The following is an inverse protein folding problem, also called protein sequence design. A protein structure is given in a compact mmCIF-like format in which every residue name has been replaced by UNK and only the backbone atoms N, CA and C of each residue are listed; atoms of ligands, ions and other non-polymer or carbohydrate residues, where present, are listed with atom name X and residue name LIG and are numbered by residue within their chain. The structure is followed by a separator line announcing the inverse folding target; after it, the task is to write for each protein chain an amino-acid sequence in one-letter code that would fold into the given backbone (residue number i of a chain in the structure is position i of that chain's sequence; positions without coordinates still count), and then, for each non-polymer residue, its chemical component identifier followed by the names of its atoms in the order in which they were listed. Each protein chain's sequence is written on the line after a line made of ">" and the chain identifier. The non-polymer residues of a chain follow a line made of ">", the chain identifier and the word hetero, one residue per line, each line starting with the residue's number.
data_IF_516594080905
#
_entry.id   IF_516594080905
#
_cell.length_a   1.000
_cell.length_b   1.000
_cell.length_c   1.000
_cell.angle_alpha   90.00
_cell.angle_beta   90.00
_cell.angle_gamma   90.00
#
_symmetry.space_group_name_H-M   'P 1'
#
loop_
_entity.id
_entity.type
_entity.pdbx_description
1 polymer ?
#
# COMPACT_ATOMS: atom_id res chain seq x y z
N UNK A 1 57.56 11.87 -31.29
CA UNK A 1 56.96 11.37 -30.08
C UNK A 1 55.54 11.83 -29.99
N UNK A 2 54.47 11.13 -29.45
CA UNK A 2 52.81 10.19 -30.53
C UNK A 2 52.52 11.62 -29.54
N UNK A 3 51.49 12.44 -30.20
CA UNK A 3 50.33 13.78 -29.87
C UNK A 3 49.04 12.94 -29.89
N UNK A 4 48.46 12.46 -28.26
CA UNK A 4 47.68 11.99 -28.58
C UNK A 4 45.97 13.20 -28.34
N UNK A 5 45.17 13.09 -29.30
CA UNK A 5 44.10 13.60 -29.59
C UNK A 5 42.79 12.27 -29.61
N UNK A 6 41.78 12.07 -28.27
CA UNK A 6 40.46 11.50 -29.09
C UNK A 6 39.75 12.04 -27.63
N UNK A 7 38.70 12.90 -27.95
CA UNK A 7 37.28 12.96 -28.38
C UNK A 7 36.34 12.14 -27.48
N UNK A 8 35.75 12.91 -26.49
CA UNK A 8 34.39 11.88 -25.95
C UNK A 8 33.48 11.75 -27.14
N UNK A 9 32.85 10.78 -27.11
CA UNK A 9 31.51 10.43 -27.74
C UNK A 9 30.22 9.44 -26.72
N UNK A 10 28.87 10.36 -26.88
CA UNK A 10 28.26 9.36 -26.31
C UNK A 10 28.04 8.42 -26.91
N UNK A 11 27.81 7.01 -25.75
CA UNK A 11 27.24 5.39 -26.44
C UNK A 11 25.93 5.06 -27.01
N UNK A 12 24.90 6.14 -27.83
CA UNK A 12 23.71 5.68 -27.42
C UNK A 12 23.16 6.31 -28.84
N UNK A 13 23.24 5.45 -30.03
CA UNK A 13 22.89 5.56 -31.25
C UNK A 13 22.27 4.58 -31.47
N UNK A 14 20.78 4.06 -32.02
CA UNK A 14 20.19 2.80 -32.38
C UNK A 14 20.07 3.15 -33.74
N UNK A 15 20.18 3.74 -34.99
CA UNK A 15 19.78 3.42 -36.07
C UNK A 15 21.25 2.63 -36.91
N UNK A 16 20.87 1.63 -37.38
CA UNK A 16 21.16 0.81 -38.10
C UNK A 16 21.51 -0.24 -37.99
N UNK A 17 20.51 -1.41 -38.12
CA UNK A 17 20.65 -3.11 -38.70
C UNK A 17 19.31 -2.90 -39.41
N UNK A 18 19.13 -2.82 -41.02
CA UNK A 18 19.16 -3.59 -41.92
C UNK A 18 19.06 -4.72 -42.28
N UNK A 19 18.10 -5.67 -42.27
CA UNK A 19 18.32 -7.23 -42.75
C UNK A 19 17.27 -7.77 -43.63
N UNK A 20 17.41 -7.49 -45.36
CA UNK A 20 16.94 -8.05 -46.05
C UNK A 20 16.41 -9.57 -46.14
N UNK A 21 14.89 -10.11 -46.58
CA UNK A 21 14.67 -11.27 -46.49
C UNK A 21 14.82 -11.89 -48.03
N UNK A 22 15.09 -12.99 -48.24
CA UNK A 22 14.47 -14.27 -49.12
C UNK A 22 15.52 -15.63 -48.78
N UNK A 23 14.99 -16.27 -49.18
CA UNK A 23 14.91 -17.44 -49.54
C UNK A 23 14.72 -19.19 -49.08
N UNK A 24 13.49 -19.74 -49.75
CA UNK A 24 12.91 -20.63 -49.55
C UNK A 24 12.79 -22.18 -49.19
N UNK A 25 12.58 -23.11 -48.28
CA UNK A 25 12.20 -24.57 -48.02
C UNK A 25 13.26 -25.23 -49.13
N UNK A 26 13.33 -26.64 -48.50
CA UNK A 26 12.25 -28.13 -48.24
C UNK A 26 13.00 -28.80 -47.44
N UNK A 27 12.39 -29.99 -47.06
CA UNK A 27 12.71 -31.49 -46.72
C UNK A 27 12.65 -32.10 -45.36
N UNK A 28 12.21 -32.60 -45.07
CA UNK A 28 11.44 -33.43 -43.79
C UNK A 28 12.95 -34.80 -43.30
N UNK A 29 12.86 -35.68 -41.75
CA UNK A 29 12.89 -36.67 -41.54
C UNK A 29 14.47 -37.06 -40.93
N UNK A 30 13.86 -36.77 -39.54
CA UNK A 30 14.66 -38.20 -38.37
C UNK A 30 15.68 -38.22 -38.20
N UNK A 31 16.39 -38.09 -36.77
CA UNK A 31 17.09 -39.03 -35.90
C UNK A 31 18.93 -38.42 -36.02
N UNK A 32 19.72 -37.39 -35.28
CA UNK A 32 20.30 -38.26 -33.54
C UNK A 32 20.72 -37.02 -32.79
N UNK A 33 20.37 -37.24 -31.75
CA UNK A 33 21.16 -36.92 -29.96
C UNK A 33 21.86 -35.89 -30.17
N UNK A 34 20.90 -34.86 -29.65
CA UNK A 34 22.59 -34.57 -28.14
C UNK A 34 21.85 -34.89 -26.61
N UNK A 35 22.40 -35.18 -25.72
CA UNK A 35 22.47 -35.46 -24.50
C UNK A 35 22.67 -34.03 -24.27
N UNK A 36 21.66 -33.17 -23.08
CA UNK A 36 22.18 -33.00 -21.68
C UNK A 36 22.96 -31.68 -21.77
N UNK A 37 22.46 -30.81 -21.54
CA UNK A 37 23.20 -30.11 -20.09
C UNK A 37 22.24 -28.82 -19.65
N UNK A 38 21.02 -29.66 -19.12
CA UNK A 38 20.04 -28.56 -18.25
C UNK A 38 20.14 -27.24 -18.32
N UNK A 39 19.39 -26.59 -18.48
CA UNK A 39 19.25 -24.86 -18.44
C UNK A 39 17.63 -24.88 -17.80
N UNK A 40 17.74 -24.86 -16.18
CA UNK A 40 16.39 -25.33 -15.44
C UNK A 40 16.08 -23.77 -15.08
N UNK A 41 14.61 -23.20 -15.76
CA UNK A 41 13.86 -22.23 -15.56
C UNK A 41 14.22 -21.49 -14.53
N UNK A 42 13.97 -20.43 -13.81
CA UNK A 42 14.52 -20.40 -12.26
C UNK A 42 12.84 -20.31 -11.75
N UNK A 43 12.88 -21.39 -10.92
CA UNK A 43 12.08 -21.58 -9.90
C UNK A 43 11.79 -20.29 -9.51
N UNK A 44 11.09 -19.71 -9.20
CA UNK A 44 10.63 -18.60 -8.30
C UNK A 44 10.60 -18.86 -6.94
N UNK A 45 11.11 -19.10 -5.69
CA UNK A 45 10.94 -19.02 -4.70
C UNK A 45 10.14 -18.29 -3.58
N UNK A 46 9.37 -18.32 -2.62
CA UNK A 46 8.51 -17.19 -2.10
C UNK A 46 9.23 -17.74 -0.31
N UNK A 47 9.95 -16.29 0.06
CA UNK A 47 10.66 -16.10 1.06
C UNK A 47 9.76 -14.58 1.87
N UNK A 48 10.24 -14.90 3.32
CA UNK A 48 9.17 -13.67 4.19
C UNK A 48 10.86 -13.07 4.81
N UNK A 49 10.82 -11.87 5.20
CA UNK A 49 11.89 -11.61 5.73
C UNK A 49 12.21 -11.63 7.11
N UNK A 50 13.07 -11.73 8.10
CA UNK A 50 12.94 -12.32 9.58
C UNK A 50 14.54 -10.59 9.54
N UNK A 51 13.80 -10.24 10.62
CA UNK A 51 14.88 -9.06 11.16
C UNK A 51 14.19 -7.98 12.27
N UNK A 52 15.12 -7.92 13.21
CA UNK A 52 14.51 -7.10 14.60
C UNK A 52 14.52 -5.87 13.81
N UNK A 53 14.78 -4.73 12.86
CA UNK A 53 14.96 -3.55 12.60
C UNK A 53 14.35 -3.63 10.70
N UNK A 54 15.55 -3.90 10.19
CA UNK A 54 15.88 -3.72 8.89
C UNK A 54 16.37 -4.66 8.11
N UNK A 55 15.93 -4.92 6.80
CA UNK A 55 17.09 -5.78 5.69
C UNK A 55 17.26 -4.82 4.75
N UNK A 56 18.73 -4.82 4.52
CA UNK A 56 19.35 -3.48 3.09
C UNK A 56 18.77 -4.49 1.98
N UNK A 57 18.42 -3.64 0.90
CA UNK A 57 18.52 -3.74 -0.53
C UNK A 57 19.34 -3.31 -0.90
N UNK A 58 19.83 -4.03 -1.44
CA UNK A 58 21.23 -3.88 -2.71
C UNK A 58 21.26 -3.80 -4.25
N UNK A 59 22.04 -2.87 -4.97
CA UNK A 59 22.13 -3.20 -6.37
C UNK A 59 23.29 -4.36 -6.36
N UNK A 60 23.57 -4.96 -6.30
CA UNK A 60 24.53 -6.38 -6.33
C UNK A 60 24.60 -6.90 -4.84
N UNK A 61 25.41 -8.22 -4.98
CA UNK A 61 25.64 -8.40 -3.33
C UNK A 61 26.92 -7.11 -3.03
N UNK A 62 26.64 -7.17 -1.73
CA UNK A 62 27.89 -5.79 -1.46
C UNK A 62 28.06 -4.46 -1.75
N UNK A 63 26.72 -4.20 -2.57
CA UNK A 63 26.71 -3.05 -3.45
C UNK A 63 25.51 -2.00 -2.23
N UNK A 64 25.83 -0.74 -3.40
CA UNK A 64 24.87 0.20 -3.15
C UNK A 64 23.81 -0.34 -2.55
N UNK A 65 23.18 0.43 -1.10
CA UNK A 65 22.15 0.45 -0.93
C UNK A 65 20.70 1.07 -1.28
N UNK A 66 19.75 0.40 -2.13
CA UNK A 66 18.67 1.07 -3.05
C UNK A 66 17.30 1.22 -2.11
N UNK A 67 17.16 0.39 -0.82
CA UNK A 67 15.90 0.44 -0.56
C UNK A 67 16.15 -0.25 0.82
N UNK A 68 15.00 -0.78 1.47
CA UNK A 68 14.87 -1.49 3.14
C UNK A 68 13.48 -2.13 2.82
N UNK A 69 13.86 -3.53 3.37
CA UNK A 69 12.85 -4.29 4.07
C UNK A 69 12.48 -4.59 5.47
N UNK A 70 12.05 -4.60 5.73
CA UNK A 70 11.40 -5.04 7.34
C UNK A 70 10.60 -6.65 7.39
N UNK A 71 10.39 -6.68 8.94
CA UNK A 71 9.87 -8.42 9.20
C UNK A 71 9.09 -8.21 8.48
N UNK A 72 8.86 -9.59 7.66
CA UNK A 72 7.33 -10.19 7.01
C UNK A 72 7.28 -9.76 6.21
N UNK A 73 8.48 -8.89 5.77
CA UNK A 73 8.27 -8.68 4.08
C UNK A 73 8.31 -9.96 2.94
N UNK A 74 7.12 -10.10 2.48
CA UNK A 74 7.12 -10.99 1.36
C UNK A 74 8.25 -10.83 -0.22
N UNK A 75 9.26 -12.26 -0.56
CA UNK A 75 9.95 -11.85 -1.50
C UNK A 75 9.75 -13.02 -2.39
N UNK A 76 9.81 -12.35 -3.54
CA UNK A 76 9.98 -13.21 -4.57
C UNK A 76 11.45 -13.14 -5.34
N UNK A 77 12.31 -14.84 -4.50
CA UNK A 77 13.79 -14.90 -4.73
C UNK A 77 13.32 -15.65 -6.28
N UNK A 78 14.15 -14.87 -7.33
CA UNK A 78 14.57 -15.44 -8.35
C UNK A 78 15.80 -15.97 -8.31
N UNK A 79 16.64 -16.43 -7.58
CA UNK A 79 18.01 -16.81 -7.95
C UNK A 79 18.55 -16.62 -6.30
N UNK A 80 20.10 -17.42 -6.17
CA UNK A 80 20.70 -17.25 -4.89
C UNK A 80 22.19 -17.26 -5.70
N UNK A 81 22.84 -15.88 -4.67
CA UNK A 81 24.14 -15.47 -5.10
C UNK A 81 24.95 -16.08 -3.95
N UNK A 82 25.90 -17.05 -3.81
CA UNK A 82 26.18 -17.09 -2.04
C UNK A 82 25.23 -16.89 -1.24
N UNK A 83 25.50 -16.00 0.26
CA UNK A 83 25.12 -15.50 1.03
C UNK A 83 23.91 -14.38 0.41
N UNK A 84 23.60 -14.17 -0.84
CA UNK A 84 22.11 -13.39 -1.18
C UNK A 84 21.19 -14.10 -2.24
N UNK A 85 19.98 -13.50 -2.10
CA UNK A 85 19.27 -13.68 -2.72
C UNK A 85 19.08 -12.53 -3.43
N UNK A 86 18.72 -13.10 -4.87
CA UNK A 86 18.17 -12.11 -5.80
C UNK A 86 16.89 -12.22 -6.01
N UNK A 87 16.11 -10.83 -5.55
CA UNK A 87 14.66 -10.53 -5.63
C UNK A 87 14.00 -9.86 -6.65
N UNK A 88 13.16 -9.93 -6.70
CA UNK A 88 12.46 -8.61 -7.93
C UNK A 88 11.89 -7.70 -6.53
N UNK A 89 12.25 -6.55 -6.90
CA UNK A 89 12.22 -5.46 -6.01
C UNK A 89 12.10 -3.79 -7.49
N UNK A 90 11.16 -3.80 -7.15
CA UNK A 90 10.93 -2.26 -7.84
C UNK A 90 10.96 -2.14 -9.46
N UNK A 91 10.27 -3.25 -9.96
CA UNK A 91 10.09 -3.74 -10.87
C UNK A 91 11.58 -4.03 -12.02
N UNK A 92 12.36 -3.94 -11.29
CA UNK A 92 13.80 -4.72 -11.58
C UNK A 92 14.54 -5.96 -10.70
N UNK A 93 15.86 -6.01 -10.44
CA UNK A 93 16.38 -7.01 -9.49
C UNK A 93 17.07 -6.67 -8.64
N UNK A 94 17.01 -6.76 -7.64
CA UNK A 94 17.96 -6.69 -6.48
C UNK A 94 18.43 -7.83 -5.58
N UNK A 95 19.01 -7.17 -4.50
CA UNK A 95 19.95 -8.55 -3.57
C UNK A 95 19.61 -8.25 -2.06
N UNK A 96 19.22 -8.90 -1.64
CA UNK A 96 19.21 -9.50 0.09
C UNK A 96 20.06 -10.67 0.81
N UNK A 97 20.43 -10.00 1.99
CA UNK A 97 21.50 -11.09 2.30
C UNK A 97 20.32 -12.22 2.98
N UNK A 98 20.56 -13.67 2.34
CA UNK A 98 19.83 -14.81 3.04
C UNK A 98 19.60 -14.97 4.35
N UNK A 99 20.66 -14.88 4.81
CA UNK A 99 20.20 -15.27 6.78
C UNK A 99 18.86 -14.49 7.25
N UNK A 100 18.41 -13.24 6.90
CA UNK A 100 18.01 -12.55 6.90
C UNK A 100 16.07 -12.97 6.63
N UNK A 101 16.14 -14.24 5.59
CA UNK A 101 14.81 -14.66 4.41
C UNK A 101 14.45 -15.71 5.33
N UNK A 102 13.55 -16.42 5.64
CA UNK A 102 12.81 -17.44 5.44
C UNK A 102 12.10 -17.96 4.65
N UNK A 103 12.60 -19.29 3.93
CA UNK A 103 11.94 -19.74 2.82
C UNK A 103 11.03 -20.51 3.11
N UNK A 104 9.93 -20.08 2.64
CA UNK A 104 8.90 -20.93 3.00
C UNK A 104 7.35 -21.57 1.67
N UNK A 105 7.67 -22.58 1.54
CA UNK A 105 6.04 -22.93 0.78
C UNK A 105 4.58 -22.36 1.60
N UNK A 106 3.85 -21.88 0.87
CA UNK A 106 2.36 -21.45 1.11
C UNK A 106 2.24 -21.91 2.51
N UNK A 107 2.08 -20.72 3.78
CA UNK A 107 1.33 -21.41 4.68
C UNK A 107 0.00 -20.99 4.47
N UNK A 108 -0.65 -22.52 4.58
CA UNK A 108 -1.64 -23.51 4.55
C UNK A 108 -3.37 -21.91 4.19
N UNK A 109 -3.90 -21.74 3.16
CA UNK A 109 -5.24 -21.11 3.72
C UNK A 109 -6.37 -22.24 3.63
N UNK A 110 -7.04 -21.47 4.36
CA UNK A 110 -8.42 -21.88 5.05
C UNK A 110 -9.07 -21.45 3.69
N UNK A 111 -9.65 -22.45 3.28
CA UNK A 111 -10.70 -22.44 1.96
C UNK A 111 -12.05 -21.75 1.98
N UNK A 112 -12.10 -20.37 1.02
CA UNK A 112 -13.36 -20.24 0.78
C UNK A 112 -13.16 -19.64 -1.28
N UNK A 113 -13.69 -20.42 -1.74
CA UNK A 113 -13.51 -20.66 -3.46
C UNK A 113 -14.28 -18.93 -3.83
N UNK A 114 -13.50 -18.61 -4.46
CA UNK A 114 -14.00 -16.83 -5.14
C UNK A 114 -12.93 -16.12 -5.04
N UNK A 115 -11.80 -15.95 -5.33
CA UNK A 115 -10.82 -15.13 -5.71
C UNK A 115 -9.36 -15.17 -6.27
N UNK A 116 -9.63 -15.49 -7.91
CA UNK A 116 -8.86 -15.83 -8.30
C UNK A 116 -8.78 -14.30 -9.34
N UNK A 117 -7.28 -13.38 -8.31
CA UNK A 117 -7.49 -12.04 -9.12
C UNK A 117 -5.68 -11.93 -9.35
N UNK A 118 -4.76 -12.66 -9.44
CA UNK A 118 -3.73 -12.22 -9.12
C UNK A 118 -3.29 -10.43 -9.95
N UNK A 119 -2.48 -10.03 -9.18
CA UNK A 119 -2.04 -8.88 -9.47
C UNK A 119 -0.85 -8.47 -8.80
N UNK A 120 0.21 -8.75 -9.38
CA UNK A 120 1.57 -8.45 -8.60
C UNK A 120 2.38 -7.04 -9.23
N UNK A 121 2.29 -6.20 -7.94
CA UNK A 121 2.91 -4.96 -8.64
C UNK A 121 3.23 -3.88 -7.71
N UNK A 122 4.56 -3.92 -7.24
CA UNK A 122 4.68 -2.21 -5.87
C UNK A 122 3.93 -1.19 -6.12
N UNK A 123 3.58 -0.88 -4.88
CA UNK A 123 2.15 0.11 -4.86
C UNK A 123 3.24 1.50 -5.22
N UNK A 124 3.20 1.62 -6.26
CA UNK A 124 3.41 2.80 -7.41
C UNK A 124 2.82 3.84 -6.96
N UNK A 125 3.01 5.22 -6.84
CA UNK A 125 2.05 6.53 -6.54
C UNK A 125 1.41 6.77 -7.55
N UNK A 126 -0.41 6.48 -7.10
CA UNK A 126 -1.28 6.54 -8.08
C UNK A 126 -1.16 8.16 -8.40
N UNK A 127 -1.58 8.20 -9.37
CA UNK A 127 -2.18 9.61 -10.02
C UNK A 127 -3.45 9.54 -8.76
N UNK A 128 -3.64 11.12 -8.70
CA UNK A 128 -4.75 11.46 -8.24
C UNK A 128 -6.09 11.11 -9.19
N UNK A 129 -7.30 10.37 -8.38
CA UNK A 129 -8.32 9.75 -9.18
C UNK A 129 -8.70 8.47 -9.38
N UNK A 130 -8.12 7.47 -8.65
CA UNK A 130 -8.33 5.45 -9.27
C UNK A 130 -7.80 5.12 -8.00
N UNK A 131 -8.47 4.68 -6.63
CA UNK A 131 -8.11 4.16 -5.69
C UNK A 131 -9.02 3.16 -5.77
N UNK A 132 -8.85 1.73 -6.52
CA UNK A 132 -9.23 0.64 -6.26
C UNK A 132 -9.30 -0.44 -5.07
N UNK A 133 -10.40 -0.50 -4.18
CA UNK A 133 -10.17 -1.63 -3.60
C UNK A 133 -9.26 -2.73 -3.66
N UNK A 134 -9.47 -3.53 -4.88
CA UNK A 134 -9.28 -4.70 -5.53
C UNK A 134 -7.38 -4.99 -5.93
N UNK A 135 -7.29 -3.79 -5.51
CA UNK A 135 -5.92 -3.40 -5.91
C UNK A 135 -5.13 -4.05 -4.45
N UNK A 136 -5.91 -3.56 -3.53
CA UNK A 136 -5.14 -3.87 -2.40
C UNK A 136 -5.83 -5.06 -1.53
N UNK A 137 -6.80 -5.89 -2.41
CA UNK A 137 -6.98 -7.12 -1.86
C UNK A 137 -8.02 -7.29 -1.08
N UNK A 138 -8.96 -6.20 -1.75
CA UNK A 138 -10.44 -5.99 -0.61
C UNK A 138 -11.96 -6.28 -1.95
N UNK A 139 -12.64 -6.65 -1.75
CA UNK A 139 -13.78 -6.68 -2.54
C UNK A 139 -14.01 -5.38 -3.00
N UNK A 140 -14.40 -4.96 -4.44
CA UNK A 140 -14.63 -4.21 -4.89
C UNK A 140 -15.79 -3.47 -4.15
N UNK A 141 -16.89 -4.47 -4.46
CA UNK A 141 -18.39 -3.96 -4.73
C UNK A 141 -18.62 -3.56 -3.37
N UNK A 142 -17.69 -3.97 -2.11
CA UNK A 142 -18.47 -3.82 -0.68
C UNK A 142 -17.18 -2.69 -0.23
N UNK A 143 -16.45 -2.20 -0.83
CA UNK A 143 -15.55 -0.93 -0.25
C UNK A 143 -15.54 -0.16 -1.09
N UNK A 144 -16.02 0.17 -1.91
CA UNK A 144 -15.98 1.03 -3.00
C UNK A 144 -16.36 2.51 -2.76
N UNK A 145 -17.22 2.26 -2.07
CA UNK A 145 -17.89 3.51 -1.06
C UNK A 145 -16.86 4.34 -0.09
N UNK A 146 -16.25 3.31 0.56
CA UNK A 146 -15.36 4.34 1.54
C UNK A 146 -13.89 4.29 0.62
N UNK A 147 -13.46 4.23 -0.60
CA UNK A 147 -12.17 4.24 -1.03
C UNK A 147 -12.47 5.67 -1.85
N UNK A 148 -13.84 5.37 -2.45
CA UNK A 148 -14.04 6.78 -3.53
C UNK A 148 -14.09 8.05 -2.28
N UNK A 149 -15.21 7.71 -1.37
CA UNK A 149 -14.96 9.65 -0.27
C UNK A 149 -14.02 9.82 -0.22
N UNK A 150 -12.77 8.98 0.25
CA UNK A 150 -11.52 9.02 0.95
C UNK A 150 -10.67 9.52 -0.11
N UNK A 151 -11.19 9.36 -1.78
CA UNK A 151 -10.48 9.50 -2.41
C UNK A 151 -10.43 11.21 -3.10
N UNK A 152 -12.09 11.24 -2.66
CA UNK A 152 -12.40 12.53 -3.01
C UNK A 152 -11.92 13.68 -1.79
N UNK A 153 -11.61 13.25 -0.77
CA UNK A 153 -11.08 14.16 0.11
C UNK A 153 -9.49 14.41 0.19
N UNK A 154 -8.92 13.58 -0.18
CA UNK A 154 -7.43 13.36 -0.83
C UNK A 154 -7.58 14.47 -2.52
N UNK A 155 -8.05 14.49 -2.86
CA UNK A 155 -8.22 15.69 -4.18
C UNK A 155 -9.04 16.80 -3.45
N UNK A 156 -9.98 16.70 -2.89
CA UNK A 156 -10.31 18.71 -2.07
C UNK A 156 -9.71 18.63 -1.18
N UNK A 157 -9.06 17.65 -0.45
CA UNK A 157 -8.38 19.15 0.76
C UNK A 157 -6.86 19.32 0.53
N UNK A 158 -6.88 20.98 1.08
CA UNK A 158 -5.59 21.67 0.30
C UNK A 158 -4.99 21.86 1.84
N UNK A 159 -5.36 21.42 2.95
CA UNK A 159 -4.40 21.79 4.33
C UNK A 159 -5.00 21.19 5.37
N UNK A 160 -4.21 20.43 6.55
CA UNK A 160 -5.01 20.22 7.77
C UNK A 160 -5.13 21.61 8.07
N UNK A 161 -6.33 21.98 8.96
CA UNK A 161 -6.53 23.18 9.74
C UNK A 161 -6.93 22.48 11.03
N UNK A 162 -6.41 22.89 12.05
CA UNK A 162 -7.10 22.47 13.38
C UNK A 162 -7.98 23.01 13.74
N UNK A 163 -9.36 22.35 14.08
CA UNK A 163 -10.68 22.73 14.60
C UNK A 163 -11.36 23.09 12.68
N UNK A 164 -11.04 22.54 12.01
CA UNK A 164 -11.80 22.42 10.49
C UNK A 164 -12.52 21.23 10.29
N UNK A 165 -13.43 21.30 9.69
CA UNK A 165 -14.37 20.20 9.25
C UNK A 165 -14.99 19.55 9.85
N UNK A 166 -15.56 20.65 11.33
CA UNK A 166 -16.66 19.92 11.83
C UNK A 166 -18.03 20.59 11.68
N UNK A 167 -18.46 20.87 10.54
CA UNK A 167 -19.85 20.75 10.11
C UNK A 167 -19.87 20.45 8.68
N UNK A 168 -21.27 19.89 8.85
CA UNK A 168 -21.89 19.33 7.48
C UNK A 168 -21.59 19.78 6.25
N UNK A 169 -20.97 19.50 5.33
CA UNK A 169 -21.02 19.94 3.93
C UNK A 169 -21.70 18.72 2.93
N UNK A 170 -22.24 19.46 1.94
CA UNK A 170 -22.46 18.29 0.92
C UNK A 170 -21.91 17.97 0.14
N UNK A 171 -20.84 18.74 0.29
CA UNK A 171 -19.26 18.66 -0.59
C UNK A 171 -17.89 17.97 0.32
N UNK A 172 -17.11 18.08 -0.15
CA UNK A 172 -15.49 17.73 0.61
C UNK A 172 -15.05 18.95 0.81
N UNK A 173 -14.68 18.65 2.53
CA UNK A 173 -14.18 19.97 2.80
C UNK A 173 -12.49 20.06 1.92
N UNK A 174 -12.32 21.63 2.12
CA UNK A 174 -10.53 21.47 1.69
C UNK A 174 -9.80 21.99 2.44
N UNK A 175 -10.72 22.39 3.89
CA UNK A 175 -9.68 22.42 4.86
C UNK A 175 -10.11 21.29 6.23
N UNK A 176 -9.49 20.56 6.88
CA UNK A 176 -9.84 19.42 8.16
C UNK A 176 -8.94 19.06 8.73
N UNK A 177 -9.08 19.24 10.03
CA UNK A 177 -8.44 18.21 11.47
C UNK A 177 -8.50 16.82 11.30
N UNK A 178 -7.68 15.83 11.88
CA UNK A 178 -7.99 14.75 12.49
C UNK A 178 -9.50 14.38 12.61
N UNK A 179 -9.80 14.86 12.85
CA UNK A 179 -11.72 14.47 13.60
C UNK A 179 -12.46 14.93 12.99
N UNK A 180 -12.40 16.67 11.98
CA UNK A 180 -13.44 16.61 10.91
C UNK A 180 -13.26 15.73 9.87
N UNK A 181 -12.32 15.24 9.02
CA UNK A 181 -11.92 14.38 8.34
C UNK A 181 -13.04 12.79 8.89
N UNK A 182 -12.25 12.43 9.90
CA UNK A 182 -12.86 10.97 9.97
C UNK A 182 -14.52 11.22 10.30
N UNK A 183 -15.08 12.28 10.98
CA UNK A 183 -16.32 12.85 11.49
C UNK A 183 -16.91 12.77 9.87
N UNK A 184 -16.55 13.82 8.61
CA UNK A 184 -17.53 14.01 7.55
C UNK A 184 -17.43 12.57 6.68
N UNK A 185 -16.06 12.06 6.86
CA UNK A 185 -16.16 10.76 6.28
C UNK A 185 -17.23 9.67 7.11
N UNK A 186 -17.54 9.69 7.91
CA UNK A 186 -18.88 8.55 8.43
C UNK A 186 -20.49 8.88 8.27
N UNK A 187 -20.46 10.88 8.45
CA UNK A 187 -21.20 11.08 7.78
C UNK A 187 -21.96 11.30 6.26
N UNK A 188 -20.68 11.01 5.83
CA UNK A 188 -21.01 10.81 4.21
C UNK A 188 -21.33 9.22 3.83
N UNK A 189 -20.76 8.15 4.22
CA UNK A 189 -20.97 7.06 4.33
C UNK A 189 -22.32 6.58 5.03
N UNK A 190 -22.86 7.65 6.05
CA UNK A 190 -24.29 7.20 6.46
C UNK A 190 -25.15 7.33 5.50
N UNK A 191 -24.83 8.90 5.05
CA UNK A 191 -25.67 9.07 4.16
C UNK A 191 -26.16 8.85 2.47
N UNK A 192 -24.45 8.46 2.19
CA UNK A 192 -25.17 7.59 1.24
C UNK A 192 -25.36 6.10 1.44
N UNK A 193 -25.43 5.09 2.41
CA UNK A 193 -26.26 4.35 2.72
C UNK A 193 -27.37 4.24 3.23
N UNK A 194 -28.42 5.47 3.27
CA UNK A 194 -29.31 5.98 4.39
C UNK A 194 -29.51 5.32 5.12
N UNK A 195 -28.18 5.44 6.03
CA UNK A 195 -28.35 4.67 7.25
C UNK A 195 -28.06 6.36 8.39
N UNK A 196 -28.76 5.69 9.98
CA UNK A 196 -28.51 6.89 10.94
C UNK A 196 -26.91 7.49 11.29
N UNK A 197 -26.55 8.15 11.15
CA UNK A 197 -25.45 8.12 11.61
C UNK A 197 -24.89 8.02 13.40
N UNK A 198 -23.61 7.59 13.54
CA UNK A 198 -23.71 7.30 15.18
C UNK A 198 -23.55 8.91 15.95
N UNK A 199 -23.42 9.93 15.36
CA UNK A 199 -23.43 11.02 15.97
C UNK A 199 -24.02 11.79 14.97
N UNK A 200 -24.43 13.49 15.61
CA UNK A 200 -25.27 14.21 14.98
C UNK A 200 -24.84 15.08 13.91
N UNK A 201 -25.51 14.98 12.91
CA UNK A 201 -25.16 16.14 11.90
C UNK A 201 -24.72 17.53 12.75
N UNK A 202 -23.90 18.35 11.65
CA UNK A 202 -23.18 19.82 12.34
C UNK A 202 -22.87 19.48 13.57
N UNK A 203 -22.40 18.67 14.17
CA UNK A 203 -21.75 18.52 15.48
C UNK A 203 -19.93 18.59 15.83
N UNK A 204 -19.73 19.39 16.71
CA UNK A 204 -17.92 19.21 16.94
C UNK A 204 -17.93 17.20 17.05
N UNK A 205 -17.38 16.98 15.49
CA UNK A 205 -16.75 15.37 15.92
C UNK A 205 -16.02 15.06 16.61
N UNK A 206 -16.42 13.65 17.48
CA UNK A 206 -15.75 13.40 18.32
C UNK A 206 -13.78 13.09 17.92
N UNK A 207 -13.33 13.87 19.58
CA UNK A 207 -12.08 13.80 19.64
C UNK A 207 -11.46 12.02 19.55
N UNK A 208 -10.26 11.41 19.11
CA UNK A 208 -9.76 10.59 19.08
C UNK A 208 -10.04 9.59 20.31
N UNK A 209 -10.25 10.14 21.53
CA UNK A 209 -10.57 9.46 22.72
C UNK A 209 -12.05 9.19 22.85
N UNK A 210 -13.09 9.66 22.38
CA UNK A 210 -14.13 9.49 22.37
C UNK A 210 -14.41 7.87 21.83
N UNK A 211 -13.86 7.56 20.54
CA UNK A 211 -13.63 6.32 19.56
C UNK A 211 -13.29 5.57 20.23
N UNK A 212 -12.70 5.44 21.69
CA UNK A 212 -12.22 4.17 22.32
C UNK A 212 -13.50 4.04 23.27
N UNK A 213 -14.37 4.34 23.87
CA UNK A 213 -15.61 4.20 24.48
C UNK A 213 -16.66 4.35 24.10
N UNK A 214 -17.27 5.46 22.68
CA UNK A 214 -18.39 5.59 22.23
C UNK A 214 -18.13 5.17 20.61
N UNK A 215 -19.42 5.55 20.17
CA UNK A 215 -19.45 5.21 18.64
C UNK A 215 -19.13 3.72 18.16
N UNK A 216 -18.03 3.46 18.39
CA UNK A 216 -17.06 2.31 17.88
C UNK A 216 -17.23 1.07 18.59
N UNK A 217 -16.85 -0.03 18.19
CA UNK A 217 -16.20 -0.98 18.77
C UNK A 217 -14.99 -1.87 18.92
N UNK A 218 -13.88 -1.91 20.24
CA UNK A 218 -12.58 -2.03 19.50
C UNK A 218 -12.09 -3.43 19.03
N UNK A 219 -11.58 -3.12 18.23
CA UNK A 219 -11.34 -4.29 16.98
C UNK A 219 -9.88 -5.25 17.95
N UNK A 220 -8.77 -4.50 17.86
CA UNK A 220 -7.31 -4.62 18.27
C UNK A 220 -6.25 -3.54 18.92
N UNK A 221 -5.66 -3.88 19.80
CA UNK A 221 -4.59 -2.86 20.34
C UNK A 221 -3.45 -3.10 19.95
N UNK A 222 -3.24 -3.96 19.00
CA UNK A 222 -1.80 -4.29 18.09
C UNK A 222 -1.03 -3.23 17.56
N UNK A 223 -0.36 -2.96 17.12
CA UNK A 223 0.65 -2.50 16.57
C UNK A 223 2.03 -3.50 15.87
N UNK A 224 2.33 -3.56 14.66
CA UNK A 224 1.31 -3.10 13.60
C UNK A 224 -0.41 -3.92 13.63
N UNK A 225 -1.00 -3.23 12.95
CA UNK A 225 -2.57 -4.29 13.15
C UNK A 225 -2.44 -5.32 12.52
N UNK A 226 -2.16 -6.66 13.27
CA UNK A 226 -2.62 -7.58 12.29
C UNK A 226 -3.61 -7.86 11.17
N UNK A 227 -3.01 -8.73 10.14
CA UNK A 227 -3.23 -8.77 8.95
C UNK A 227 -4.41 -9.55 8.88
N UNK A 228 -5.57 -10.62 9.42
CA UNK A 228 -5.95 -11.14 8.40
C UNK A 228 -7.69 -9.84 8.28
N UNK A 229 -7.58 -9.77 6.97
CA UNK A 229 -8.44 -9.14 6.08
C UNK A 229 -10.17 -8.73 6.70
N UNK A 230 -10.89 -9.69 7.24
CA UNK A 230 -11.71 -10.32 8.00
C UNK A 230 -12.05 -9.32 8.91
N UNK A 231 -10.84 -9.29 9.87
CA UNK A 231 -10.87 -8.65 11.40
C UNK A 231 -11.12 -6.93 11.23
N UNK A 232 -9.90 -6.84 10.59
CA UNK A 232 -9.74 -5.02 10.38
C UNK A 232 -10.15 -4.69 8.46
N UNK A 233 -10.83 -3.89 8.35
CA UNK A 233 -11.35 -3.84 7.36
C UNK A 233 -10.83 -2.02 6.93
N UNK A 234 -11.39 -1.65 5.44
CA UNK A 234 -11.57 -0.05 4.91
C UNK A 234 -12.54 0.27 5.52
N UNK A 235 -12.19 1.45 6.51
CA UNK A 235 -13.03 2.37 6.62
C UNK A 235 -13.03 2.40 8.35
N UNK A 236 -12.69 1.37 8.87
CA UNK A 236 -12.45 1.23 10.56
C UNK A 236 -11.06 2.35 10.78
N UNK A 237 -11.69 3.04 12.11
CA UNK A 237 -10.77 3.88 12.92
C UNK A 237 -9.80 3.36 13.66
N UNK A 238 -8.54 3.94 13.23
CA UNK A 238 -7.53 4.41 13.97
C UNK A 238 -7.48 4.81 15.21
N UNK A 239 -6.78 4.90 16.16
CA UNK A 239 -6.93 5.86 17.20
C UNK A 239 -5.76 6.08 18.04
N UNK A 240 -5.06 7.12 17.86
CA UNK A 240 -3.58 7.19 18.68
C UNK A 240 -4.09 8.20 20.14
N UNK A 241 -3.48 7.99 20.97
CA UNK A 241 -3.61 8.63 22.46
C UNK A 241 -2.84 10.08 22.42
N UNK A 242 -3.24 10.62 22.70
CA UNK A 242 -2.72 11.98 23.17
C UNK A 242 -1.07 11.81 23.14
N UNK A 243 0.04 13.05 22.72
CA UNK A 243 1.17 13.35 22.68
C UNK A 243 1.25 13.51 23.64
N UNK A 244 2.95 14.28 23.39
CA UNK A 244 3.21 15.75 24.47
C UNK A 244 2.83 16.89 24.32
N UNK A 245 1.88 17.00 23.03
CA UNK A 245 1.08 18.14 22.93
C UNK A 245 -0.05 17.97 23.84
N UNK A 246 -0.97 16.82 24.06
CA UNK A 246 -2.28 16.76 24.77
C UNK A 246 -3.64 16.10 23.27
N UNK A 247 -2.76 16.18 22.32
CA UNK A 247 -4.32 16.52 21.88
C UNK A 247 -3.28 14.65 20.70
N UNK A 248 -4.53 13.58 21.05
CA UNK A 248 -4.71 12.56 20.24
C UNK A 248 -4.60 12.68 18.82
N UNK A 249 -4.42 11.60 17.53
CA UNK A 249 -4.74 11.87 16.16
C UNK A 249 -6.09 10.57 16.09
N UNK A 250 -6.52 10.66 14.89
CA UNK A 250 -7.59 9.50 14.75
C UNK A 250 -7.77 10.30 13.02
N UNK A 251 -7.95 8.73 12.24
CA UNK A 251 -7.94 8.44 11.03
C UNK A 251 -8.63 7.30 10.41
N UNK A 252 -8.79 7.05 9.35
CA UNK A 252 -9.39 5.39 8.76
C UNK A 252 -8.31 4.61 8.36
N UNK A 253 -8.63 3.46 8.77
CA UNK A 253 -7.72 2.05 8.01
C UNK A 253 -8.21 1.80 6.68
N UNK A 254 -7.70 1.97 5.90
CA UNK A 254 -7.75 1.59 4.60
C UNK A 254 -7.40 0.26 3.94
N UNK A 255 -6.52 -0.72 4.73
CA UNK A 255 -6.47 -1.99 4.26
C UNK A 255 -5.03 -2.47 4.31
N UNK A 256 -4.59 -3.40 3.62
CA UNK A 256 -3.11 -3.32 3.24
C UNK A 256 -2.29 -3.55 2.33
N UNK A 257 -1.42 -2.98 1.58
CA UNK A 257 -0.50 -3.24 0.78
C UNK A 257 -0.42 -4.52 0.13
N UNK A 258 0.15 -4.89 -1.23
CA UNK A 258 0.20 -6.56 -1.44
C UNK A 258 1.56 -6.99 -0.57
N UNK A 259 1.86 -6.10 -0.46
CA UNK A 259 2.95 -6.49 0.84
C UNK A 259 2.81 -6.88 2.29
N UNK A 260 1.48 -6.86 2.43
CA UNK A 260 1.18 -6.46 4.04
C UNK A 260 1.28 -5.45 5.09
N UNK A 261 1.75 -4.22 4.34
CA UNK A 261 2.07 -3.07 5.32
C UNK A 261 0.37 -2.45 5.86
N UNK A 262 0.40 -2.54 6.56
CA UNK A 262 -1.01 -1.15 6.62
C UNK A 262 -1.12 0.31 6.13
N UNK A 263 -1.86 0.32 5.65
CA UNK A 263 -2.28 1.59 5.03
C UNK A 263 -3.77 2.38 5.62
N UNK A 264 -3.59 3.66 5.39
CA UNK A 264 -4.13 4.67 6.83
C UNK A 264 -4.37 5.76 5.51
N UNK A 265 -5.46 6.27 5.90
CA UNK A 265 -5.83 7.58 5.24
C UNK A 265 -6.41 8.32 6.76
N UNK A 266 -5.60 9.46 6.69
CA UNK A 266 -5.82 10.78 7.85
C UNK A 266 -5.60 12.40 7.34
N UNK A 267 -6.10 13.28 8.07
CA UNK A 267 -5.68 14.61 7.95
C UNK A 267 -4.49 14.81 8.72
N UNK A 268 -3.60 15.59 8.52
CA UNK A 268 -2.65 15.83 9.18
C UNK A 268 -1.71 17.20 8.71
N UNK A 269 -0.57 17.70 9.81
CA UNK A 269 -0.24 18.96 9.79
C UNK A 269 1.01 18.25 8.69
N UNK A 270 1.42 17.39 9.05
CA UNK A 270 2.57 17.13 8.02
C UNK A 270 2.53 17.16 6.77
N UNK A 271 3.38 17.89 5.79
CA UNK A 271 3.13 17.89 4.93
C UNK A 271 3.44 16.41 3.77
N UNK A 272 2.60 15.95 2.67
CA UNK A 272 2.48 15.16 1.99
C UNK A 272 4.22 15.14 0.96
N UNK A 273 5.30 14.24 1.21
CA UNK A 273 5.68 13.76 0.60
C UNK A 273 5.65 12.54 -0.62
N UNK A 274 6.30 12.73 -1.40
CA UNK A 274 6.14 12.07 -2.50
C UNK A 274 6.83 10.17 -2.92
N UNK A 275 7.62 9.90 -1.56
CA UNK A 275 8.47 8.81 -1.25
C UNK A 275 7.17 7.82 -0.18
N UNK A 276 6.33 8.23 0.31
CA UNK A 276 5.10 7.61 1.43
C UNK A 276 3.60 7.83 1.33
N UNK A 277 3.40 8.62 0.05
CA UNK A 277 1.82 8.83 -0.23
C UNK A 277 1.47 7.24 -1.23
N UNK A 278 0.28 7.12 -0.71
CA UNK A 278 -0.28 6.31 -1.43
C UNK A 278 -0.89 7.30 -2.78
N UNK A 279 -2.03 8.40 -1.74
CA UNK A 279 -2.53 9.38 -2.94
C UNK A 279 -2.49 10.63 -1.43
N UNK A 280 -2.91 11.77 -2.25
CA UNK A 280 -2.75 12.99 -2.03
C UNK A 280 -1.88 14.41 -2.48
N UNK A 281 -1.77 15.73 -2.12
CA UNK A 281 -1.36 16.01 -2.99
C UNK A 281 0.14 16.60 -2.37
N UNK A 282 1.19 16.23 -3.09
CA UNK A 282 3.03 16.57 -2.83
C UNK A 282 2.84 18.36 -2.01
N UNK A 283 3.75 18.00 -0.99
CA UNK A 283 4.07 19.60 -0.96
C UNK A 283 2.66 19.97 0.12
N UNK A 284 1.49 19.51 0.12
CA UNK A 284 0.75 20.15 1.02
C UNK A 284 0.41 18.71 2.30
N UNK A 285 -0.20 19.96 3.53
CA UNK A 285 -0.54 19.00 4.15
C UNK A 285 -2.32 18.68 4.64
N UNK A 286 -2.52 18.09 5.32
CA UNK A 286 -4.17 17.65 5.32
C UNK A 286 -4.92 16.27 4.85
N UNK A 287 -5.50 15.77 4.37
CA UNK A 287 -5.96 14.60 4.32
C UNK A 287 -5.19 13.72 2.76
N UNK A 288 -4.74 12.20 3.30
CA UNK A 288 -3.51 12.01 2.88
C UNK A 288 -3.89 10.35 3.11
N UNK A 289 -3.57 9.29 1.92
CA UNK A 289 -2.98 8.02 2.26
C UNK A 289 -1.73 7.69 2.29
N UNK A 290 -1.34 6.61 3.47
CA UNK A 290 -0.11 6.50 3.04
C UNK A 290 -0.08 5.12 3.52
N UNK A 291 1.67 4.65 4.00
CA UNK A 291 1.52 3.11 4.92
C UNK A 291 1.89 3.87 6.15
N UNK A 292 0.85 3.23 6.81
CA UNK A 292 1.20 3.49 8.36
C UNK A 292 2.89 3.87 8.87
N UNK A 293 2.68 4.57 9.44
CA UNK A 293 4.14 5.43 9.90
C UNK A 293 4.49 3.93 11.46
N UNK A 294 5.89 3.68 11.31
CA UNK A 294 6.46 2.92 12.56
C UNK A 294 6.27 4.14 13.19
N UNK A 295 6.55 5.30 13.61
CA UNK A 295 6.37 6.30 14.29
C UNK A 295 5.57 6.40 14.91
N UNK A 296 4.06 5.92 14.76
CA UNK A 296 3.05 5.55 15.60
C UNK A 296 2.64 4.86 16.57
N UNK A 297 3.88 3.73 16.38
CA UNK A 297 4.01 2.84 17.51
C UNK A 297 3.52 3.55 19.19
N UNK A 298 4.05 4.45 19.64
CA UNK A 298 4.28 4.66 20.84
C UNK A 298 3.22 5.41 21.54
N UNK A 299 2.58 6.05 20.94
CA UNK A 299 0.89 6.44 20.63
C UNK A 299 -0.45 5.53 20.49
N UNK A 300 -0.24 4.41 19.84
CA UNK A 300 -0.99 3.47 19.29
C UNK A 300 -2.06 3.25 19.83
N UNK A 301 -3.03 3.54 20.47
CA UNK A 301 -4.15 3.08 21.14
C UNK A 301 -4.83 2.21 20.10
N UNK A 302 -5.52 1.82 18.89
CA UNK A 302 -5.56 0.80 18.29
C UNK A 302 -6.70 1.02 17.57
N UNK A 303 -7.34 0.05 16.67
CA UNK A 303 -8.49 0.14 15.30
C UNK A 303 -10.12 -0.55 16.33
N UNK A 304 -11.10 0.79 15.47
CA UNK A 304 -12.37 0.97 16.23
C UNK A 304 -13.54 0.66 15.16
N UNK A 305 -13.97 -0.53 15.19
CA UNK A 305 -14.92 -0.52 13.87
C UNK A 305 -16.23 0.29 14.60
N UNK A 306 -16.52 1.54 13.59
CA UNK A 306 -17.85 2.20 14.07
C UNK A 306 -19.22 1.56 14.44
N UNK A 307 -19.69 1.97 14.97
CA UNK A 307 -20.83 0.80 15.48
C UNK A 307 -21.93 0.18 14.33
N UNK A 308 -22.34 1.21 13.14
CA UNK A 308 -22.97 1.50 11.79
C UNK A 308 -22.38 0.61 11.37
N UNK A 309 -21.24 0.55 11.08
CA UNK A 309 -20.66 0.61 9.49
C UNK A 309 -20.52 -0.60 8.56
N UNK A 310 -20.86 -1.85 9.13
CA UNK A 310 -21.16 -3.16 8.81
C UNK A 310 -22.58 -2.93 7.91
N UNK A 311 -23.51 -2.34 8.49
CA UNK A 311 -24.64 -1.89 7.61
C UNK A 311 -24.44 -1.37 6.69
N UNK A 312 -24.13 -0.34 7.09
CA UNK A 312 -23.42 1.20 5.60
C UNK A 312 -22.89 0.55 4.35
N UNK A 313 -21.76 -0.84 5.07
CA UNK A 313 -21.04 -1.42 3.84
C UNK A 313 -22.22 -2.32 3.31
N UNK A 314 -22.86 -3.25 3.88
CA UNK A 314 -24.11 -4.08 3.17
C UNK A 314 -24.91 -3.75 2.10
N UNK A 315 -25.30 -2.32 2.49
CA UNK A 315 -26.47 -1.55 1.63
C UNK A 315 -25.67 -1.05 0.72
N UNK A 316 -24.56 -0.26 0.84
CA UNK A 316 -23.83 0.42 -0.51
C UNK A 316 -22.87 -0.80 -1.67
N UNK A 317 -22.78 -1.93 -1.13
CA UNK A 317 -22.72 -3.18 -1.67
C UNK A 317 -23.73 -3.72 -2.73
N UNK A 318 -24.86 -3.41 -2.72
CA UNK A 318 -26.04 -3.58 -3.29
C UNK A 318 -26.73 -3.11 -4.69
N UNK A 319 -26.28 -1.49 -4.19
CA UNK A 319 -25.96 -0.64 -5.28
C UNK A 319 -25.19 -0.82 -6.09
#
# INVERSE_FOLDING_TARGET
>A
MVACIAIAGNPFNVDQISIDASVSQSGNSAAVNSADAGSKSPSSQIGFVNVRTRLNVRTRPWGKIIGKLYDGDKLKIVGKEGSWYKIEYNGGYAYVHSNYVEVGDERAAVNNPGDSGSVVGPVGTLPDGTLDPARFGYNAKMFKSVFDIVEKFCSSNKAYVFGAGHKYTSGYAEKTDCSGFVGQFIQKMSAAAGVAPVFPKNSWYPSSQVYKTQHTNKITSKFPPPSPRDLIRPGDVFVMNPGSSGVGHVGLFMGYTPSGQPIIAHSTPTRVNSSTRIAGKVGYSGVRIEVLPARYASRWAGVYRVKNMDTMLDRLSKT
#
